data_IF_005699436570
#
_entry.id   IF_005699436570
#
_cell.length_a   1.000
_cell.length_b   1.000
_cell.length_c   1.000
_cell.angle_alpha   90.00
_cell.angle_beta   90.00
_cell.angle_gamma   90.00
#
_symmetry.space_group_name_H-M   'P 1'
#
loop_
_entity.id
_entity.type
_entity.pdbx_description
1 polymer ?
#
# COMPACT_ATOMS: atom_id res chain seq x y z
N UNK A 1 4.47 -21.57 30.58
CA UNK A 1 5.17 -22.67 29.06
C UNK A 1 4.36 -23.74 28.61
N UNK A 2 3.18 -24.30 27.88
CA UNK A 2 2.45 -25.43 27.84
C UNK A 2 2.87 -25.85 27.23
N UNK A 3 3.81 -25.87 26.35
CA UNK A 3 4.43 -26.36 24.84
C UNK A 3 5.44 -26.89 24.93
N UNK A 4 6.43 -26.29 26.46
CA UNK A 4 7.71 -27.17 26.11
C UNK A 4 8.83 -26.59 25.42
N UNK A 5 8.63 -25.49 24.73
CA UNK A 5 9.67 -24.81 23.92
C UNK A 5 10.28 -23.74 24.80
N UNK A 6 11.32 -24.10 24.97
CA UNK A 6 12.53 -22.79 25.37
C UNK A 6 13.06 -22.11 24.71
N UNK A 7 13.16 -20.57 24.93
CA UNK A 7 13.86 -19.37 24.16
C UNK A 7 15.07 -19.09 25.14
N UNK A 8 16.27 -18.83 24.55
CA UNK A 8 17.70 -18.05 25.06
C UNK A 8 18.26 -17.57 24.03
N UNK A 9 19.54 -16.87 25.04
CA UNK A 9 19.76 -15.81 23.37
C UNK A 9 21.17 -14.52 23.90
N UNK A 10 21.74 -14.61 23.30
CA UNK A 10 23.15 -13.69 23.36
C UNK A 10 22.86 -12.06 22.69
N UNK A 11 22.67 -11.36 23.25
CA UNK A 11 22.48 -10.02 22.76
C UNK A 11 23.92 -8.70 23.44
N UNK A 12 24.39 -7.77 22.27
CA UNK A 12 24.85 -6.97 22.55
C UNK A 12 24.61 -5.65 23.13
N UNK A 13 23.29 -5.63 23.25
CA UNK A 13 22.40 -4.31 24.02
C UNK A 13 21.49 -4.79 25.10
N UNK A 14 21.12 -3.93 25.59
CA UNK A 14 20.06 -4.10 26.83
C UNK A 14 18.63 -4.72 26.16
N UNK A 15 18.52 -3.76 25.56
CA UNK A 15 17.26 -3.44 24.52
C UNK A 15 17.17 -3.90 23.15
N UNK A 16 18.18 -4.75 22.87
CA UNK A 16 18.33 -5.26 21.39
C UNK A 16 17.30 -6.08 21.31
N UNK A 17 16.03 -6.43 21.88
CA UNK A 17 15.48 -7.71 22.03
C UNK A 17 14.03 -7.20 22.53
N UNK A 18 13.87 -6.13 22.27
CA UNK A 18 12.76 -5.18 22.56
C UNK A 18 11.46 -5.44 22.74
N UNK A 19 11.44 -6.18 21.36
CA UNK A 19 10.28 -6.54 20.78
C UNK A 19 9.96 -7.85 20.30
N UNK A 20 10.55 -8.90 21.40
CA UNK A 20 10.78 -10.08 21.46
C UNK A 20 9.33 -10.66 21.73
N UNK A 21 8.58 -11.86 20.80
CA UNK A 21 7.49 -12.54 21.56
C UNK A 21 7.81 -13.78 22.62
N UNK A 22 9.33 -14.03 22.62
CA UNK A 22 9.56 -15.17 23.31
C UNK A 22 9.50 -14.77 24.82
N UNK A 23 9.22 -13.81 25.34
CA UNK A 23 9.70 -13.64 27.03
C UNK A 23 8.72 -12.38 27.01
N UNK A 24 8.18 -11.83 28.43
CA UNK A 24 7.56 -10.76 28.85
C UNK A 24 8.33 -9.54 28.31
N UNK A 25 7.68 -8.62 28.48
CA UNK A 25 8.38 -7.23 28.76
C UNK A 25 8.52 -6.42 30.32
N UNK A 26 9.82 -6.58 30.07
CA UNK A 26 10.31 -5.68 31.40
C UNK A 26 9.56 -4.26 31.77
N UNK A 27 9.23 -3.85 33.03
CA UNK A 27 8.82 -2.85 33.38
C UNK A 27 9.32 -1.12 32.63
N UNK A 28 11.38 -1.45 32.57
CA UNK A 28 11.64 -0.51 31.68
C UNK A 28 11.15 -0.37 30.21
N UNK A 29 11.04 -1.41 29.24
CA UNK A 29 11.04 -1.69 28.15
C UNK A 29 9.36 -1.59 27.71
N UNK A 30 8.54 -1.53 28.52
CA UNK A 30 7.11 -1.10 28.73
C UNK A 30 6.89 0.32 28.66
N UNK A 31 7.96 0.96 29.49
CA UNK A 31 8.06 2.82 29.49
C UNK A 31 8.75 3.13 28.25
N UNK A 32 9.67 2.58 27.60
CA UNK A 32 9.85 3.24 26.11
C UNK A 32 8.60 3.02 24.71
N UNK A 33 8.22 2.05 25.48
CA UNK A 33 7.21 1.75 24.22
C UNK A 33 5.87 2.52 24.40
N UNK A 34 5.89 2.72 25.77
CA UNK A 34 4.53 3.61 26.20
C UNK A 34 5.09 5.17 25.75
N UNK A 35 6.07 5.49 25.75
CA UNK A 35 6.31 6.75 25.36
C UNK A 35 6.44 7.29 24.12
N UNK A 36 6.77 5.79 23.21
CA UNK A 36 6.36 5.95 22.09
C UNK A 36 5.14 6.09 21.67
N UNK A 37 3.95 5.26 22.14
CA UNK A 37 2.60 5.61 22.00
C UNK A 37 2.19 6.74 22.37
N UNK A 38 2.82 7.38 23.03
CA UNK A 38 2.04 8.86 23.60
C UNK A 38 2.60 9.44 22.58
N UNK A 39 3.66 9.66 22.52
CA UNK A 39 4.22 10.83 21.13
C UNK A 39 3.21 10.68 19.84
N UNK A 40 2.78 9.15 19.21
CA UNK A 40 2.24 9.33 18.38
C UNK A 40 0.79 10.10 18.61
N UNK A 41 0.13 9.41 19.79
CA UNK A 41 -0.83 10.38 20.22
C UNK A 41 -1.22 12.08 20.02
N UNK A 42 0.57 12.14 20.80
CA UNK A 42 -0.01 13.20 21.04
C UNK A 42 0.23 14.16 19.81
N UNK A 43 1.19 13.64 19.13
CA UNK A 43 1.25 14.19 17.49
C UNK A 43 -0.40 14.08 16.59
N UNK A 44 -1.18 13.14 16.81
CA UNK A 44 -2.24 12.78 16.68
C UNK A 44 -3.00 13.95 16.95
N UNK A 45 -3.45 14.35 17.70
CA UNK A 45 -4.40 15.62 18.71
C UNK A 45 -3.51 16.72 18.28
N UNK A 46 -2.56 16.80 18.13
CA UNK A 46 -2.00 18.67 17.91
C UNK A 46 -2.68 18.44 16.35
N UNK A 47 -2.27 17.50 15.44
CA UNK A 47 -2.84 17.76 13.95
C UNK A 47 -4.20 18.15 14.03
N UNK A 48 -4.87 17.50 14.85
CA UNK A 48 -6.46 17.41 14.71
C UNK A 48 -6.84 18.50 15.53
N UNK A 49 -6.33 19.19 16.30
CA UNK A 49 -6.37 20.58 16.88
C UNK A 49 -6.63 21.36 15.55
N UNK A 50 -5.21 21.47 15.40
CA UNK A 50 -5.00 22.96 14.40
C UNK A 50 -5.62 22.77 13.01
N UNK A 51 -6.16 21.18 12.46
CA UNK A 51 -6.89 21.11 11.45
C UNK A 51 -8.56 21.52 11.40
N UNK A 52 -8.77 21.43 13.13
CA UNK A 52 -10.11 21.56 13.44
C UNK A 52 -10.15 22.87 14.55
N UNK A 53 -9.27 23.99 14.16
CA UNK A 53 -9.19 24.84 14.85
C UNK A 53 -9.41 25.11 16.49
N UNK A 54 -9.01 24.02 17.37
CA UNK A 54 -9.64 23.72 18.68
C UNK A 54 -8.24 23.55 19.14
N UNK A 55 -8.45 23.95 20.50
CA UNK A 55 -7.15 23.31 21.33
C UNK A 55 -7.24 22.04 21.18
N UNK A 56 -6.00 21.76 21.98
CA UNK A 56 -5.06 20.06 22.00
C UNK A 56 -5.98 19.27 23.49
N UNK A 57 -6.32 20.01 24.14
CA UNK A 57 -7.27 19.40 25.43
C UNK A 57 -8.68 19.41 24.88
N UNK A 58 -9.63 20.08 24.12
CA UNK A 58 -10.76 19.52 23.69
C UNK A 58 -10.91 18.74 22.44
N UNK A 59 -9.62 18.33 21.70
CA UNK A 59 -9.44 17.23 21.15
C UNK A 59 -9.20 15.88 22.01
N UNK A 60 -8.28 16.09 22.98
CA UNK A 60 -8.10 14.74 23.91
C UNK A 60 -9.39 14.69 24.59
N UNK A 61 -10.26 15.49 25.07
CA UNK A 61 -11.40 15.02 25.24
C UNK A 61 -12.59 14.33 24.75
N UNK A 62 -12.38 14.61 23.45
CA UNK A 62 -13.10 13.46 22.00
C UNK A 62 -12.48 12.80 22.01
N UNK A 63 -10.99 12.03 22.16
CA UNK A 63 -10.25 10.80 22.02
C UNK A 63 -9.81 9.91 22.77
N UNK A 64 -9.01 9.34 23.10
CA UNK A 64 -9.10 7.71 24.18
C UNK A 64 -9.43 6.94 22.97
N UNK A 65 -9.37 6.90 21.61
CA UNK A 65 -9.55 6.00 20.91
C UNK A 65 -11.69 5.37 20.54
N UNK A 66 -12.40 6.29 21.29
CA UNK A 66 -13.68 6.18 20.91
C UNK A 66 -14.15 6.63 19.07
N UNK A 67 -14.73 5.55 18.92
CA UNK A 67 -15.58 5.94 17.59
C UNK A 67 -16.63 6.55 17.46
N UNK A 68 -17.06 8.12 16.81
CA UNK A 68 -18.33 8.77 16.59
C UNK A 68 -18.47 8.99 15.16
N UNK A 69 -20.14 7.78 14.97
CA UNK A 69 -20.71 7.92 14.17
C UNK A 69 -20.70 9.49 13.62
N UNK A 70 -20.99 9.16 12.16
CA UNK A 70 -20.75 10.85 11.28
C UNK A 70 -21.72 12.30 12.09
N UNK A 71 -23.14 12.00 12.33
CA UNK A 71 -23.62 13.00 12.79
C UNK A 71 -23.11 13.32 14.49
N UNK A 72 -22.58 12.92 15.16
CA UNK A 72 -22.00 13.10 16.12
C UNK A 72 -20.37 13.70 16.07
N UNK A 73 -19.89 13.24 15.04
CA UNK A 73 -18.44 13.68 14.43
C UNK A 73 -18.85 15.25 14.16
N UNK A 74 -19.96 15.60 13.19
CA UNK A 74 -20.21 16.78 12.84
C UNK A 74 -20.46 17.50 14.11
N UNK A 75 -21.69 17.30 15.14
CA UNK A 75 -22.08 18.05 16.65
C UNK A 75 -20.85 18.39 17.27
N UNK A 76 -19.72 17.32 17.17
CA UNK A 76 -18.56 17.75 18.06
C UNK A 76 -17.33 18.76 17.52
N UNK A 77 -18.01 18.51 16.24
CA UNK A 77 -17.18 19.43 15.66
C UNK A 77 -15.94 19.27 15.02
N UNK A 78 -16.02 17.50 14.60
CA UNK A 78 -14.69 16.86 13.90
C UNK A 78 -15.09 16.40 12.41
N UNK A 79 -16.38 16.87 12.46
CA UNK A 79 -16.56 16.69 10.91
C UNK A 79 -17.15 18.40 10.51
N UNK A 80 -17.29 18.49 9.14
CA UNK A 80 -17.67 19.90 8.79
C UNK A 80 -19.55 20.07 8.26
N UNK A 81 -19.81 18.76 8.13
CA UNK A 81 -21.22 18.29 7.40
C UNK A 81 -21.29 16.45 7.30
N UNK A 82 -22.64 16.24 7.04
CA UNK A 82 -23.07 14.98 6.37
C UNK A 82 -23.06 15.34 4.98
N UNK A 83 -22.71 14.15 4.44
CA UNK A 83 -23.08 14.18 2.60
C UNK A 83 -22.70 13.26 2.01
N UNK A 84 -22.49 13.05 1.04
CA UNK A 84 -22.20 11.92 -0.02
C UNK A 84 -20.75 12.65 -0.91
N UNK A 85 -20.32 11.21 -1.22
CA UNK A 85 -18.78 11.47 -2.35
C UNK A 85 -19.45 12.50 -3.10
N UNK A 86 -20.45 12.83 -4.08
CA UNK A 86 -20.96 13.79 -4.97
C UNK A 86 -20.77 15.20 -4.21
N UNK A 87 -21.18 15.47 -2.94
CA UNK A 87 -21.36 16.43 -2.07
C UNK A 87 -19.52 17.11 -1.78
N UNK A 88 -19.11 16.20 -1.63
CA UNK A 88 -17.63 16.47 -1.32
C UNK A 88 -16.84 17.15 -2.66
N UNK A 89 -17.07 16.26 -3.91
CA UNK A 89 -16.62 16.65 -5.31
C UNK A 89 -17.63 17.84 -5.48
N UNK A 90 -18.54 18.78 -5.24
CA UNK A 90 -19.31 19.94 -5.87
C UNK A 90 -18.71 20.71 -4.44
N UNK A 91 -18.23 20.47 -3.04
CA UNK A 91 -17.49 21.22 -2.66
C UNK A 91 -16.70 22.13 -3.03
N UNK A 92 -15.90 21.03 -3.56
CA UNK A 92 -14.23 20.97 -4.34
C UNK A 92 -14.32 21.92 -4.83
N UNK A 93 -15.29 21.83 -5.98
CA UNK A 93 -15.72 22.70 -7.49
C UNK A 93 -15.91 23.67 -7.18
N UNK A 94 -16.76 24.03 -5.84
CA UNK A 94 -16.86 25.57 -6.03
C UNK A 94 -15.77 26.09 -4.82
N UNK A 95 -15.22 25.47 -4.09
CA UNK A 95 -14.23 26.39 -3.67
C UNK A 95 -12.90 26.41 -4.39
N UNK A 96 -12.58 25.87 -5.50
CA UNK A 96 -11.98 25.89 -6.34
C UNK A 96 -12.16 26.74 -8.01
N UNK A 97 -13.70 27.47 -7.73
CA UNK A 97 -14.18 27.99 -8.52
C UNK A 97 -14.35 27.59 -10.00
N UNK A 98 -14.47 26.27 -10.12
CA UNK A 98 -14.66 25.70 -11.07
C UNK A 98 -16.07 25.65 -12.16
N UNK A 99 -16.59 25.73 -12.88
CA UNK A 99 -18.04 25.66 -13.69
C UNK A 99 -18.50 24.38 -13.91
N UNK A 100 -17.06 23.74 -14.68
CA UNK A 100 -16.76 22.55 -16.05
C UNK A 100 -15.60 21.86 -15.29
N UNK A 101 -16.17 20.73 -15.04
CA UNK A 101 -15.32 19.76 -14.13
C UNK A 101 -15.58 18.28 -14.42
N UNK A 102 -14.36 17.21 -14.49
CA UNK A 102 -14.62 16.22 -14.73
C UNK A 102 -13.94 15.34 -13.33
N UNK A 103 -14.66 14.26 -12.61
CA UNK A 103 -13.76 13.43 -12.36
C UNK A 103 -13.28 12.32 -12.79
N UNK A 104 -11.26 12.26 -11.72
CA UNK A 104 -11.10 11.17 -12.84
C UNK A 104 -10.58 10.00 -11.68
N UNK A 105 -11.10 8.76 -11.87
CA UNK A 105 -9.65 8.04 -11.08
C UNK A 105 -8.55 7.24 -11.34
N UNK A 106 -7.88 7.27 -10.30
CA UNK A 106 -6.30 6.88 -10.91
C UNK A 106 -6.27 5.14 -10.52
N UNK A 107 -5.29 4.86 -10.87
CA UNK A 107 -4.61 4.66 -11.78
C UNK A 107 -5.84 4.39 -12.89
N UNK A 108 -5.29 5.26 -14.24
CA UNK A 108 -6.42 5.20 -15.66
C UNK A 108 -6.72 3.39 -15.80
N UNK A 109 -7.60 2.97 -15.81
CA UNK A 109 -8.63 1.46 -16.83
C UNK A 109 -7.55 2.02 -17.93
N UNK A 110 -7.21 1.18 -18.18
CA UNK A 110 -6.52 0.39 -19.27
C UNK A 110 -7.11 0.22 -20.33
N UNK A 111 -7.82 0.94 -21.74
CA UNK A 111 -9.08 0.78 -22.28
C UNK A 111 -9.56 -0.85 -22.88
N UNK A 112 -10.38 -1.33 -22.31
CA UNK A 112 -10.38 -2.79 -22.48
C UNK A 112 -10.06 -3.28 -24.15
N UNK A 113 -10.62 -2.31 -25.42
CA UNK A 113 -9.84 -2.65 -26.23
C UNK A 113 -8.55 -2.71 -26.71
N UNK A 114 -7.72 -1.54 -26.14
CA UNK A 114 -6.39 -1.61 -26.33
C UNK A 114 -5.62 -2.90 -25.45
N UNK A 115 -6.33 -3.22 -24.59
CA UNK A 115 -5.75 -4.47 -23.50
C UNK A 115 -6.02 -5.22 -24.72
N UNK A 116 -7.09 -5.37 -25.37
CA UNK A 116 -7.91 -6.83 -26.24
C UNK A 116 -6.63 -6.61 -27.32
N UNK A 117 -6.57 -5.58 -28.10
CA UNK A 117 -5.82 -5.27 -29.36
C UNK A 117 -4.41 -5.70 -29.52
N UNK A 118 -3.83 -5.08 -27.83
CA UNK A 118 -2.61 -5.95 -27.76
C UNK A 118 -2.20 -7.37 -27.66
N UNK A 119 -3.08 -7.85 -27.00
CA UNK A 119 -3.04 -9.19 -27.16
C UNK A 119 -3.72 -10.29 -27.84
N UNK A 120 -4.08 -9.33 -28.96
CA UNK A 120 -4.45 -10.01 -30.44
C UNK A 120 -3.40 -9.79 -31.27
N UNK A 121 -2.79 -8.91 -31.30
CA UNK A 121 -1.59 -8.39 -32.05
C UNK A 121 -0.20 -9.63 -31.38
N UNK A 122 0.09 -10.07 -30.55
CA UNK A 122 0.87 -10.69 -29.96
C UNK A 122 0.24 -12.36 -30.52
N UNK A 123 -0.82 -12.50 -30.17
CA UNK A 123 -1.21 -13.49 -30.76
C UNK A 123 -1.06 -14.19 -32.44
N UNK A 124 -1.29 -13.07 -32.95
CA UNK A 124 -1.17 -13.23 -34.54
C UNK A 124 0.42 -12.96 -35.20
N UNK A 125 1.18 -12.20 -34.50
CA UNK A 125 2.77 -12.52 -34.86
C UNK A 125 2.84 -13.69 -34.41
N UNK A 126 2.38 -14.29 -33.08
CA UNK A 126 3.10 -15.71 -32.52
C UNK A 126 2.51 -17.13 -33.23
N UNK A 127 1.46 -17.03 -33.52
CA UNK A 127 0.58 -18.12 -34.96
C UNK A 127 1.41 -17.50 -36.36
N UNK A 128 1.60 -16.68 -36.87
CA UNK A 128 2.53 -16.51 -38.33
C UNK A 128 4.03 -17.12 -37.81
N UNK A 129 4.49 -16.61 -37.05
CA UNK A 129 6.12 -17.25 -36.55
C UNK A 129 5.87 -18.74 -36.40
N UNK A 130 5.04 -19.49 -35.82
CA UNK A 130 4.78 -20.80 -35.76
C UNK A 130 4.75 -21.39 -36.71
N UNK A 131 3.71 -20.65 -38.15
CA UNK A 131 3.45 -21.37 -38.78
C UNK A 131 4.52 -21.27 -40.14
N UNK A 132 5.36 -20.22 -39.83
CA UNK A 132 6.82 -20.43 -41.20
C UNK A 132 7.84 -21.16 -40.26
N UNK A 133 8.01 -20.76 -38.55
CA UNK A 133 9.05 -21.82 -38.59
C UNK A 133 8.91 -22.94 -38.09
N UNK A 134 7.56 -23.46 -37.97
CA UNK A 134 7.53 -24.76 -37.36
C UNK A 134 7.92 -25.27 -35.99
N UNK A 135 8.98 -26.75 -36.12
CA UNK A 135 9.37 -27.05 -34.35
C UNK A 135 10.39 -25.85 -34.57
N UNK A 136 11.19 -25.48 -35.45
CA UNK A 136 12.27 -24.16 -35.32
C UNK A 136 11.83 -23.01 -34.45
N UNK A 137 10.41 -22.69 -34.46
CA UNK A 137 10.01 -21.27 -34.31
C UNK A 137 10.56 -21.16 -32.80
N UNK A 138 10.81 -22.68 -31.83
CA UNK A 138 11.39 -22.30 -30.34
C UNK A 138 12.39 -21.43 -30.61
N UNK A 139 13.90 -21.70 -31.66
CA UNK A 139 14.98 -21.12 -32.15
C UNK A 139 15.04 -19.49 -32.51
N UNK A 140 13.54 -19.19 -33.07
CA UNK A 140 13.55 -18.02 -33.24
C UNK A 140 13.36 -17.25 -31.89
N UNK A 141 12.06 -17.52 -30.78
CA UNK A 141 11.92 -17.09 -29.58
C UNK A 141 13.49 -16.87 -29.11
N UNK A 142 14.13 -17.80 -29.17
CA UNK A 142 15.26 -17.53 -27.93
C UNK A 142 16.50 -16.48 -28.61
N UNK A 143 16.57 -16.91 -30.22
CA UNK A 143 17.25 -15.69 -30.57
C UNK A 143 16.93 -13.94 -30.08
N UNK A 144 15.30 -13.73 -30.58
CA UNK A 144 14.52 -12.69 -30.01
C UNK A 144 15.14 -12.40 -28.55
N UNK A 145 15.26 -13.54 -27.57
CA UNK A 145 15.18 -13.23 -25.70
C UNK A 145 16.82 -13.08 -25.25
N UNK A 146 17.85 -13.88 -26.54
CA UNK A 146 19.30 -13.08 -26.64
C UNK A 146 19.43 -11.81 -26.99
N UNK A 147 18.63 -10.97 -28.07
CA UNK A 147 18.98 -10.14 -28.48
C UNK A 147 18.24 -8.99 -27.65
N UNK A 148 17.09 -9.23 -27.39
CA UNK A 148 16.57 -8.12 -25.98
C UNK A 148 17.09 -8.46 -24.80
N UNK A 149 17.67 -9.09 -24.62
CA UNK A 149 18.16 -8.98 -23.09
C UNK A 149 19.59 -8.86 -23.19
N UNK A 150 19.72 -7.25 -22.22
CA UNK A 150 21.09 -6.86 -22.19
C UNK A 150 21.37 -6.76 -20.66
N UNK A 151 22.69 -6.64 -20.71
CA UNK A 151 23.46 -6.74 -19.18
C UNK A 151 24.49 -8.27 -19.24
N UNK A 152 25.12 -8.38 -18.04
CA UNK A 152 25.97 -10.04 -17.83
C UNK A 152 24.39 -10.82 -17.37
N UNK A 153 24.61 -11.90 -18.05
CA UNK A 153 23.61 -12.99 -17.50
C UNK A 153 24.10 -14.60 -17.06
N UNK A 154 24.06 -15.00 -15.97
CA UNK A 154 24.31 -16.26 -16.09
C UNK A 154 23.19 -17.00 -16.56
N UNK A 155 23.50 -18.13 -17.06
CA UNK A 155 22.64 -18.91 -18.24
C UNK A 155 23.52 -20.51 -18.04
N UNK A 156 22.28 -21.77 -17.85
CA UNK A 156 22.16 -23.01 -18.62
C UNK A 156 22.85 -22.71 -19.57
N UNK A 157 23.61 -24.45 -20.00
CA UNK A 157 24.03 -24.53 -21.37
C UNK A 157 22.88 -25.04 -22.18
N UNK A 158 21.86 -25.61 -21.60
CA UNK A 158 20.75 -26.10 -22.24
C UNK A 158 19.56 -25.50 -21.40
N UNK A 159 18.27 -25.27 -22.42
CA UNK A 159 17.11 -25.22 -21.98
C UNK A 159 16.26 -26.49 -21.57
N UNK A 160 15.72 -26.74 -20.57
CA UNK A 160 15.19 -27.65 -19.65
C UNK A 160 12.98 -27.75 -20.64
N UNK A 161 13.09 -28.23 -21.49
CA UNK A 161 11.70 -28.59 -22.36
C UNK A 161 11.39 -30.32 -21.20
N UNK A 162 10.13 -29.70 -20.46
CA UNK A 162 9.00 -30.80 -20.03
C UNK A 162 8.46 -30.40 -20.78
N UNK A 163 7.93 -32.11 -21.53
CA UNK A 163 6.82 -32.44 -22.47
C UNK A 163 5.46 -32.38 -21.65
#
# INVERSE_FOLDING_TARGET
NKLGLTFDGVKTGQYADIMSSNRPLTPAERAIIQKGVNNIYDTFITKVADGRKKTKTQIDSLGGGRVWIGTDAVKNGLADRLGSFNDAVTSAAKKAKLQDYKVVEYPEKIDPLKEFLGAAKDNVSAYYAKKEFGENYILYKQMQKAMSNTGMQARMEYEIRIK
#
